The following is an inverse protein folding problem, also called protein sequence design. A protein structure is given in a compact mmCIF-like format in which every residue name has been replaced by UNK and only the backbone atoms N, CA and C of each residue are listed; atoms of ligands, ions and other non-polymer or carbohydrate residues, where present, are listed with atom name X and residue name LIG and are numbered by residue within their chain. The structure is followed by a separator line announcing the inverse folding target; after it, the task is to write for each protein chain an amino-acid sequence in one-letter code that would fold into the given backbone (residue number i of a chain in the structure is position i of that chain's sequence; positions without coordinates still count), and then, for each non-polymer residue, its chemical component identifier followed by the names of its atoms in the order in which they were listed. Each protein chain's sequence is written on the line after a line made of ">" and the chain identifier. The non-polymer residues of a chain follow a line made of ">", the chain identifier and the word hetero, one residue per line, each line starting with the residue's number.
data_IF_623225271320
#
_entry.id   IF_623225271320
#
_cell.length_a   1.000
_cell.length_b   1.000
_cell.length_c   1.000
_cell.angle_alpha   90.00
_cell.angle_beta   90.00
_cell.angle_gamma   90.00
#
_symmetry.space_group_name_H-M   'P 1'
#
loop_
_entity.id
_entity.type
_entity.pdbx_description
1 polymer ?
#
# COMPACT_ATOMS: atom_id res chain seq x y z
N UNK A 1 27.29 -14.66 -12.71
CA UNK A 1 26.71 -13.62 -11.94
C UNK A 1 25.01 -14.08 -11.14
N UNK A 2 24.79 -14.19 -10.08
CA UNK A 2 24.20 -14.70 -8.95
C UNK A 2 22.97 -14.49 -9.37
N UNK A 3 22.24 -15.20 -10.28
CA UNK A 3 20.72 -15.07 -10.33
C UNK A 3 20.07 -14.91 -8.72
N UNK A 4 20.13 -14.12 -8.33
CA UNK A 4 18.88 -14.40 -6.83
C UNK A 4 18.07 -14.69 -7.11
N UNK A 5 17.28 -15.95 -6.77
CA UNK A 5 16.02 -16.54 -6.86
C UNK A 5 15.19 -15.36 -6.22
N UNK A 6 14.49 -14.57 -7.11
CA UNK A 6 13.33 -13.87 -6.64
C UNK A 6 12.40 -14.79 -6.51
N UNK A 7 11.82 -15.09 -5.18
CA UNK A 7 10.37 -16.44 -5.20
C UNK A 7 9.72 -15.26 -5.54
N UNK A 8 7.91 -15.89 -6.45
CA UNK A 8 7.47 -14.70 -6.12
C UNK A 8 6.84 -15.28 -4.70
N UNK A 9 5.92 -13.92 -4.26
CA UNK A 9 5.26 -14.25 -2.93
C UNK A 9 3.50 -14.60 -3.38
N UNK A 10 3.31 -15.57 -2.47
CA UNK A 10 2.17 -15.99 -2.32
C UNK A 10 1.09 -14.41 -2.08
N UNK A 11 0.14 -14.51 -3.11
CA UNK A 11 -0.52 -13.39 -2.98
C UNK A 11 -1.01 -12.68 -1.76
N UNK A 12 -1.64 -13.83 -0.95
CA UNK A 12 -2.61 -13.57 0.06
C UNK A 12 -1.50 -13.54 1.37
N UNK A 13 -0.13 -13.77 1.53
CA UNK A 13 0.78 -13.27 2.22
C UNK A 13 1.74 -11.69 1.67
N UNK A 14 1.51 -11.58 0.60
CA UNK A 14 1.35 -10.44 0.13
C UNK A 14 0.55 -9.13 0.30
N UNK A 15 -0.52 -9.33 0.09
CA UNK A 15 -1.80 -8.60 0.72
C UNK A 15 -1.97 -8.24 2.39
N UNK A 16 -1.46 -9.37 3.04
CA UNK A 16 -1.66 -9.25 4.59
C UNK A 16 -0.66 -8.56 4.99
N UNK A 17 0.81 -8.14 4.04
CA UNK A 17 1.83 -7.04 4.16
C UNK A 17 1.27 -5.85 3.65
N UNK A 18 1.09 -5.60 2.28
CA UNK A 18 0.65 -4.59 1.59
C UNK A 18 -0.22 -3.56 2.59
N UNK A 19 -1.64 -4.53 3.28
CA UNK A 19 -2.20 -3.55 4.01
C UNK A 19 -3.85 -4.28 3.58
N UNK A 20 -4.75 -4.07 4.67
CA UNK A 20 -6.35 -4.42 4.17
C UNK A 20 -7.03 -3.53 2.78
N UNK A 21 -6.65 -2.64 2.94
CA UNK A 21 -6.73 -1.37 1.86
C UNK A 21 -6.38 -2.03 0.36
N UNK A 22 -6.06 -2.87 0.01
CA UNK A 22 -4.97 -2.78 -0.74
C UNK A 22 -5.97 -3.70 -1.82
N UNK A 23 -6.27 -3.67 -3.05
CA UNK A 23 -6.94 -4.17 -3.59
C UNK A 23 -5.66 -5.08 -4.92
N UNK A 24 -5.41 -6.05 -4.66
CA UNK A 24 -5.06 -7.46 -5.88
C UNK A 24 -5.59 -6.93 -7.28
N UNK A 25 -4.48 -6.67 -7.96
CA UNK A 25 -5.24 -6.59 -9.52
C UNK A 25 -5.27 -7.84 -10.25
N UNK A 26 -6.10 -8.03 -10.82
CA UNK A 26 -6.40 -9.04 -11.68
C UNK A 26 -6.18 -8.98 -12.98
N UNK A 27 -5.19 -10.13 -13.82
CA UNK A 27 -4.93 -9.98 -14.76
C UNK A 27 -6.27 -10.65 -15.85
N UNK A 28 -5.77 -9.77 -17.05
CA UNK A 28 -6.64 -9.28 -18.43
C UNK A 28 -7.39 -8.69 -17.92
N UNK A 29 -7.93 -7.58 -16.32
CA UNK A 29 -8.71 -6.91 -16.68
C UNK A 29 -8.36 -5.48 -17.30
N UNK A 30 -9.29 -4.50 -17.35
CA UNK A 30 -9.20 -3.49 -17.64
C UNK A 30 -8.54 -2.11 -16.39
N UNK A 31 -7.68 -1.37 -16.91
CA UNK A 31 -7.36 -0.80 -15.96
C UNK A 31 -6.92 0.67 -16.68
N UNK A 32 -6.95 1.95 -16.00
CA UNK A 32 -6.31 3.56 -16.18
C UNK A 32 -4.63 3.50 -15.69
N UNK A 33 -3.65 3.68 -15.71
CA UNK A 33 -2.33 3.62 -15.82
C UNK A 33 -2.16 5.43 -15.58
N UNK A 34 -2.04 6.11 -14.61
CA UNK A 34 -1.80 7.36 -13.94
C UNK A 34 -0.47 7.85 -14.03
N UNK A 35 0.15 8.12 -15.09
CA UNK A 35 1.97 8.57 -14.75
C UNK A 35 2.21 9.84 -13.54
N UNK A 36 1.31 10.18 -13.28
CA UNK A 36 1.09 11.35 -12.35
C UNK A 36 1.27 10.65 -11.01
N UNK A 37 0.22 9.58 -10.45
CA UNK A 37 0.55 8.76 -9.80
C UNK A 37 1.75 7.79 -9.57
N UNK A 38 2.49 7.62 -10.77
CA UNK A 38 3.75 6.99 -10.65
C UNK A 38 5.02 7.60 -10.69
N UNK A 39 4.67 8.90 -10.77
CA UNK A 39 5.94 10.11 -10.21
C UNK A 39 5.85 9.95 -8.91
N UNK A 40 4.70 10.15 -8.34
CA UNK A 40 4.22 10.17 -6.59
C UNK A 40 5.22 9.30 -6.12
N UNK A 41 5.58 7.81 -6.78
CA UNK A 41 6.36 6.41 -5.88
C UNK A 41 8.22 6.91 -6.43
N UNK A 42 7.97 7.87 -7.09
CA UNK A 42 9.65 8.43 -7.88
C UNK A 42 10.19 8.90 -6.59
N UNK A 43 11.52 8.17 -6.53
CA UNK A 43 12.52 9.02 -5.41
C UNK A 43 12.84 10.40 -5.83
N UNK A 44 13.23 10.98 -7.02
CA UNK A 44 13.27 11.97 -7.59
C UNK A 44 12.15 12.67 -8.48
N UNK A 45 11.91 13.39 -8.69
CA UNK A 45 11.01 14.15 -9.87
C UNK A 45 11.60 14.22 -10.92
N UNK A 46 10.40 13.21 -11.38
CA UNK A 46 10.62 13.12 -13.28
C UNK A 46 10.36 14.31 -14.12
N UNK A 47 11.55 14.44 -14.90
CA UNK A 47 11.17 14.91 -15.86
C UNK A 47 10.45 14.95 -17.35
N UNK A 48 9.34 15.32 -17.38
CA UNK A 48 8.56 14.73 -17.91
C UNK A 48 8.94 15.84 -19.77
N UNK A 49 9.62 16.64 -19.31
CA UNK A 49 9.76 17.29 -20.98
C UNK A 49 10.63 16.59 -21.84
N UNK A 50 11.34 15.33 -21.60
CA UNK A 50 12.10 14.57 -22.27
C UNK A 50 11.45 13.47 -22.87
N UNK A 51 9.71 13.29 -22.92
CA UNK A 51 9.31 12.48 -23.37
C UNK A 51 8.20 13.13 -24.33
N UNK A 52 8.45 12.58 -25.19
CA UNK A 52 7.33 12.45 -26.62
C UNK A 52 5.91 12.46 -26.73
N UNK A 53 5.65 11.60 -25.77
CA UNK A 53 4.07 10.99 -25.85
C UNK A 53 3.86 11.30 -24.39
N UNK A 54 3.09 12.54 -24.52
CA UNK A 54 2.73 12.66 -23.01
C UNK A 54 0.93 12.49 -23.02
N UNK A 55 0.38 11.16 -22.04
CA UNK A 55 -0.85 11.66 -22.36
C UNK A 55 -1.41 11.61 -20.71
N UNK A 56 -2.37 12.07 -19.82
CA UNK A 56 -2.60 12.42 -18.56
C UNK A 56 -3.09 10.62 -18.14
N UNK A 57 -3.45 10.13 -18.73
CA UNK A 57 -3.61 8.39 -18.73
C UNK A 57 -3.55 7.59 -19.63
N UNK A 58 -3.48 6.39 -19.18
CA UNK A 58 -3.16 5.31 -20.20
C UNK A 58 -4.66 4.56 -20.24
N UNK A 59 -5.43 3.68 -21.11
CA UNK A 59 -6.59 2.59 -20.79
C UNK A 59 -5.17 1.30 -21.11
N UNK A 60 -5.59 0.29 -20.50
CA UNK A 60 -4.19 -0.83 -20.36
C UNK A 60 -5.01 -2.20 -20.00
N UNK A 61 -4.63 -3.01 -20.42
CA UNK A 61 -5.11 -4.58 -19.95
C UNK A 61 -3.97 -5.07 -18.97
N UNK A 62 -3.98 -5.84 -17.76
CA UNK A 62 -3.21 -6.12 -17.15
C UNK A 62 -2.73 -7.69 -17.52
N UNK A 63 -0.94 -7.91 -18.23
CA UNK A 63 -0.35 -8.59 -19.03
C UNK A 63 -0.08 -9.79 -17.81
N UNK A 64 0.33 -9.60 -16.54
CA UNK A 64 0.95 -9.88 -15.68
C UNK A 64 1.49 -9.42 -14.36
N UNK A 65 1.06 -10.21 -13.19
CA UNK A 65 1.30 -9.42 -12.06
C UNK A 65 2.38 -10.71 -10.93
N UNK A 66 3.70 -9.69 -10.39
CA UNK A 66 4.13 -10.67 -9.76
C UNK A 66 4.73 -9.72 -8.45
N UNK A 67 3.81 -10.63 -7.06
CA UNK A 67 4.00 -10.21 -5.92
C UNK A 67 5.62 -10.25 -4.88
N UNK A 68 6.59 -9.41 -4.97
CA UNK A 68 7.81 -8.98 -4.22
C UNK A 68 8.08 -8.25 -3.02
N UNK A 69 9.03 -9.12 -2.66
CA UNK A 69 9.74 -7.90 -1.19
C UNK A 69 11.45 -7.72 -1.55
N UNK A 70 10.98 -6.50 -0.60
CA UNK A 70 12.64 -5.94 -1.40
C UNK A 70 13.63 -6.51 -0.36
N UNK A 71 14.65 -7.36 -0.50
CA UNK A 71 15.50 -8.24 0.15
C UNK A 71 16.05 -7.15 1.21
N UNK A 72 16.12 -6.00 1.29
CA UNK A 72 17.01 -5.25 2.35
C UNK A 72 15.80 -4.36 3.23
N UNK A 73 14.91 -4.21 2.87
CA UNK A 73 13.97 -3.67 3.29
C UNK A 73 12.79 -4.60 3.93
N UNK A 74 12.15 -5.78 3.77
CA UNK A 74 11.40 -6.34 3.70
C UNK A 74 10.17 -5.88 3.15
N UNK A 75 9.88 -4.40 2.40
CA UNK A 75 9.26 -3.75 2.00
C UNK A 75 8.48 -4.61 0.51
N UNK A 76 7.10 -5.13 0.69
CA UNK A 76 6.35 -6.34 -0.51
C UNK A 76 6.35 -5.14 -1.09
N UNK A 77 6.06 -4.99 -2.67
CA UNK A 77 5.52 -4.82 -3.70
C UNK A 77 5.46 -5.30 -5.12
N UNK A 78 4.42 -4.73 -5.73
CA UNK A 78 4.38 -5.76 -7.18
C UNK A 78 4.77 -5.07 -8.46
N UNK A 79 5.12 -5.87 -9.46
CA UNK A 79 5.30 -5.59 -10.99
C UNK A 79 3.95 -5.63 -11.69
N UNK A 80 3.81 -4.80 -12.48
CA UNK A 80 2.37 -5.31 -12.92
C UNK A 80 2.98 -4.65 -14.74
N UNK A 81 2.62 -5.99 -15.66
CA UNK A 81 3.35 -5.28 -16.89
C UNK A 81 1.76 -5.22 -17.67
N UNK A 82 1.66 -4.17 -18.42
CA UNK A 82 0.48 -3.44 -18.69
C UNK A 82 0.60 -3.40 -20.63
N UNK A 83 -0.41 -3.48 -21.26
CA UNK A 83 -0.33 -3.03 -22.34
C UNK A 83 -1.34 -2.49 -23.15
N UNK A 84 -1.26 -1.38 -23.16
CA UNK A 84 -1.66 -0.47 -23.77
C UNK A 84 -3.28 -0.77 -24.85
N UNK A 85 -4.30 -0.10 -24.67
CA UNK A 85 -5.55 -0.09 -25.53
C UNK A 85 -5.98 0.76 -26.39
N UNK A 86 -5.54 0.75 -27.81
CA UNK A 86 -5.92 1.58 -28.62
C UNK A 86 -7.51 2.13 -28.68
N UNK A 87 -7.94 3.33 -28.76
CA UNK A 87 -9.35 4.00 -28.43
C UNK A 87 -10.23 2.78 -29.65
N UNK A 88 -9.18 2.71 -30.64
CA UNK A 88 -10.29 1.54 -32.35
C UNK A 88 -10.54 0.51 -32.15
N UNK A 89 -9.40 -0.62 -30.49
CA UNK A 89 -10.08 -1.54 -30.48
C UNK A 89 -11.10 -1.22 -29.50
N UNK A 90 -11.49 0.07 -28.42
CA UNK A 90 -12.27 -0.40 -26.94
C UNK A 90 -13.48 -0.02 -27.60
N UNK A 91 -13.74 0.25 -29.20
CA UNK A 91 -15.26 -0.09 -29.40
C UNK A 91 -15.62 -1.13 -29.79
N UNK A 92 -14.75 -2.31 -30.13
CA UNK A 92 -14.75 -3.09 -31.12
C UNK A 92 -14.99 -4.46 -29.35
N UNK A 93 -14.51 -3.85 -28.40
CA UNK A 93 -14.79 -4.72 -27.15
C UNK A 93 -16.07 -4.54 -26.27
N UNK A 94 -16.71 -3.11 -26.47
CA UNK A 94 -17.50 -2.36 -25.63
C UNK A 94 -18.15 -3.51 -26.46
N UNK A 95 -18.76 -2.93 -27.59
CA UNK A 95 -20.26 -3.75 -28.43
C UNK A 95 -19.75 -5.50 -27.98
N UNK A 96 -18.64 -6.15 -28.13
CA UNK A 96 -18.50 -7.32 -27.30
C UNK A 96 -19.70 -7.72 -25.98
N UNK A 97 -19.43 -6.73 -24.92
CA UNK A 97 -19.63 -7.06 -23.56
C UNK A 97 -21.23 -6.11 -23.40
N UNK A 98 -22.17 -5.24 -24.17
CA UNK A 98 -23.13 -4.95 -24.08
C UNK A 98 -24.27 -6.14 -24.70
N UNK A 99 -23.72 -7.32 -24.80
CA UNK A 99 -24.64 -8.28 -25.23
C UNK A 99 -24.62 -9.32 -24.01
N UNK A 100 -24.23 -8.62 -22.87
CA UNK A 100 -24.39 -9.82 -21.53
C UNK A 100 -25.07 -9.03 -20.06
N UNK A 101 -26.05 -8.53 -19.89
CA UNK A 101 -26.10 -8.01 -19.38
C UNK A 101 -27.06 -9.20 -18.64
N UNK A 102 -26.69 -9.65 -17.39
CA UNK A 102 -27.48 -10.60 -16.84
C UNK A 102 -26.50 -11.79 -16.24
N UNK A 103 -25.57 -12.09 -16.12
CA UNK A 103 -24.60 -12.23 -14.60
C UNK A 103 -24.78 -11.29 -13.99
N UNK A 104 -25.64 -11.47 -12.84
CA UNK A 104 -24.40 -11.28 -11.13
C UNK A 104 -23.69 -11.54 -10.99
N UNK A 105 -22.16 -11.16 -10.74
CA UNK A 105 -21.28 -11.66 -10.60
C UNK A 105 -21.65 -12.38 -9.17
N UNK A 106 -22.55 -13.41 -9.10
CA UNK A 106 -22.25 -14.41 -7.92
C UNK A 106 -20.58 -14.38 -7.16
N UNK A 107 -20.38 -13.81 -6.53
CA UNK A 107 -19.25 -13.53 -6.14
C UNK A 107 -18.42 -14.96 -6.12
N UNK A 108 -17.77 -14.79 -6.97
CA UNK A 108 -16.51 -15.86 -7.06
C UNK A 108 -15.74 -15.84 -6.29
N UNK A 109 -16.16 -16.72 -5.10
CA UNK A 109 -15.24 -17.39 -4.27
C UNK A 109 -14.03 -17.73 -4.69
N UNK A 110 -13.09 -17.28 -4.66
CA UNK A 110 -11.78 -17.39 -5.11
C UNK A 110 -11.44 -17.73 -3.92
N UNK A 111 -11.06 -19.48 -3.99
CA UNK A 111 -11.00 -19.30 -2.68
C UNK A 111 -9.96 -18.79 -2.37
N UNK A 112 -9.80 -18.08 -2.29
CA UNK A 112 -8.42 -16.68 -1.02
C UNK A 112 -8.61 -17.82 0.01
N UNK A 113 -7.20 -18.40 0.07
CA UNK A 113 -6.32 -19.35 1.56
C UNK A 113 -6.48 -18.09 2.21
N UNK A 114 -7.69 -18.58 2.88
CA UNK A 114 -8.23 -17.47 3.84
C UNK A 114 -6.86 -17.53 4.84
N UNK A 115 -6.17 -16.85 4.82
CA UNK A 115 -5.10 -15.98 5.84
C UNK A 115 -5.61 -15.08 6.84
N UNK A 116 -5.53 -15.58 7.86
CA UNK A 116 -6.05 -14.59 9.63
C UNK A 116 -4.50 -13.91 9.23
N UNK A 117 -4.51 -12.63 9.41
CA UNK A 117 -3.09 -11.85 9.88
C UNK A 117 -4.03 -11.00 11.29
N UNK A 118 -2.78 -10.26 11.72
CA UNK A 118 -2.58 -9.37 12.99
C UNK A 118 -1.47 -8.57 12.39
N UNK A 119 -1.51 -7.60 12.62
CA UNK A 119 -0.53 -6.31 12.51
C UNK A 119 -0.39 -5.62 13.80
N UNK A 120 0.76 -5.40 14.24
CA UNK A 120 1.08 -4.72 15.31
C UNK A 120 2.12 -3.76 15.57
N UNK A 121 2.02 -2.19 15.43
CA UNK A 121 2.77 -1.31 15.46
C UNK A 121 3.83 -1.63 17.18
N UNK A 122 4.95 -1.97 16.87
CA UNK A 122 6.18 -2.05 17.62
C UNK A 122 6.01 -0.71 18.90
N UNK A 123 5.62 -1.10 19.67
CA UNK A 123 6.08 -0.05 20.79
C UNK A 123 7.64 0.29 20.93
N UNK A 124 8.09 1.09 22.27
CA UNK A 124 9.71 1.00 22.18
C UNK A 124 10.21 -0.13 23.46
N UNK A 125 9.57 -0.78 24.15
CA UNK A 125 9.17 -1.92 24.63
C UNK A 125 9.73 -3.35 23.93
N UNK A 126 9.00 -3.18 22.84
CA UNK A 126 8.86 -4.37 21.80
C UNK A 126 10.14 -4.43 20.72
N UNK A 127 10.90 -2.92 20.24
CA UNK A 127 12.01 -3.00 19.48
C UNK A 127 12.84 -2.78 20.47
N UNK A 128 13.03 -2.72 21.82
CA UNK A 128 14.42 -2.84 22.34
C UNK A 128 15.46 -3.80 22.60
N UNK A 129 16.77 -3.57 22.71
CA UNK A 129 17.98 -4.72 22.58
C UNK A 129 18.48 -5.51 23.67
N UNK A 130 16.70 -6.17 24.34
CA UNK A 130 16.77 -6.86 25.47
C UNK A 130 15.02 -7.47 26.04
N UNK A 131 14.47 -6.24 25.58
CA UNK A 131 12.72 -6.79 25.50
C UNK A 131 12.13 -8.00 24.63
N UNK A 132 11.20 -8.28 25.39
CA UNK A 132 10.14 -9.52 24.62
C UNK A 132 9.14 -8.21 24.17
N UNK A 133 8.20 -9.18 22.40
CA UNK A 133 7.14 -9.01 22.42
C UNK A 133 6.01 -9.03 22.93
N UNK A 134 5.24 -7.81 23.19
CA UNK A 134 4.19 -8.01 24.02
C UNK A 134 3.17 -8.83 22.75
N UNK A 135 2.08 -9.75 22.55
CA UNK A 135 1.25 -10.04 21.91
C UNK A 135 0.00 -9.81 22.30
N UNK A 136 -0.85 -9.12 21.74
CA UNK A 136 -2.31 -8.95 22.46
C UNK A 136 -2.49 -10.26 22.01
N UNK A 137 -3.90 -10.53 23.12
CA UNK A 137 -4.76 -11.75 23.40
C UNK A 137 -5.19 -11.90 22.07
N UNK A 138 -5.96 -11.17 21.10
CA UNK A 138 -6.52 -11.25 19.95
C UNK A 138 -4.91 -12.28 18.97
N UNK A 139 -4.22 -11.97 19.13
CA UNK A 139 -3.40 -11.97 18.17
C UNK A 139 -3.03 -13.74 18.57
N UNK A 140 -2.78 -13.51 20.07
CA UNK A 140 -2.16 -15.14 20.56
C UNK A 140 -3.27 -16.33 20.44
N UNK A 141 -4.37 -15.98 20.30
CA UNK A 141 -5.77 -16.85 20.57
C UNK A 141 -6.05 -16.95 18.91
N UNK A 142 -5.80 -16.33 18.01
CA UNK A 142 -6.35 -16.56 16.56
C UNK A 142 -5.77 -16.98 15.55
N UNK A 143 -4.12 -16.50 15.97
CA UNK A 143 -2.76 -16.76 14.74
C UNK A 143 -1.58 -17.98 15.43
N UNK A 144 -1.98 -18.13 16.73
CA UNK A 144 -0.62 -18.67 16.93
C UNK A 144 -1.48 -19.99 17.44
N UNK A 145 -0.69 -21.27 17.43
CA UNK A 145 -1.35 -22.55 18.25
C UNK A 145 -1.89 -22.16 19.78
N UNK A 146 -2.78 -23.07 19.88
CA UNK A 146 -3.14 -22.73 21.49
C UNK A 146 -2.28 -23.58 22.36
N UNK A 147 -2.38 -22.69 23.60
CA UNK A 147 -1.56 -22.77 25.11
C UNK A 147 -1.83 -24.13 25.81
N UNK A 148 -1.15 -24.48 26.13
CA UNK A 148 -1.71 -25.56 27.40
C UNK A 148 -1.22 -24.58 28.41
N UNK A 149 -2.64 -24.19 28.74
CA UNK A 149 -2.96 -23.61 30.18
C UNK A 149 -3.20 -24.30 31.12
N UNK A 150 -2.89 -25.49 31.35
CA UNK A 150 -3.25 -26.37 32.64
C UNK A 150 -2.05 -26.74 33.11
N UNK A 151 -0.60 -26.61 32.40
CA UNK A 151 0.66 -26.13 32.44
C UNK A 151 1.40 -25.23 33.78
N UNK A 152 2.16 -25.88 34.59
CA UNK A 152 2.31 -24.60 35.42
C UNK A 152 2.84 -23.05 34.89
N UNK A 153 3.60 -23.19 33.82
CA UNK A 153 4.15 -21.95 33.23
C UNK A 153 3.55 -22.41 31.50
N UNK A 154 2.32 -21.70 30.85
CA UNK A 154 1.66 -22.14 29.40
C UNK A 154 3.45 -21.54 28.77
N UNK A 155 3.69 -22.26 27.87
CA UNK A 155 4.96 -21.72 27.24
C UNK A 155 4.94 -22.84 25.85
N UNK A 156 5.28 -22.46 24.82
CA UNK A 156 5.32 -23.34 23.27
C UNK A 156 6.67 -22.60 22.62
N UNK A 157 7.26 -23.25 21.33
CA UNK A 157 8.30 -22.56 20.68
C UNK A 157 7.39 -22.60 19.19
N UNK A 158 7.25 -21.06 18.70
CA UNK A 158 6.69 -21.42 16.91
C UNK A 158 7.79 -20.81 16.16
N UNK A 159 7.62 -21.52 15.39
CA UNK A 159 8.39 -21.09 13.65
C UNK A 159 7.40 -20.79 12.78
N UNK A 160 8.26 -19.08 12.58
CA UNK A 160 7.52 -18.44 11.65
C UNK A 160 8.34 -18.47 10.30
N UNK A 161 7.95 -18.25 9.05
CA UNK A 161 8.33 -18.18 7.87
C UNK A 161 8.14 -16.26 7.16
N UNK A 162 9.71 -16.35 7.27
CA UNK A 162 9.13 -14.49 6.56
C UNK A 162 8.83 -14.48 4.85
N UNK A 163 8.78 -13.30 4.44
CA UNK A 163 8.65 -12.97 3.05
C UNK A 163 9.81 -13.54 2.36
N UNK A 164 10.43 -13.95 2.94
CA UNK A 164 11.84 -14.50 1.56
C UNK A 164 11.84 -15.56 2.19
N UNK A 165 11.23 -16.42 2.80
CA UNK A 165 11.47 -17.83 3.27
C UNK A 165 12.21 -18.28 4.22
N UNK A 166 12.73 -17.42 5.00
CA UNK A 166 13.22 -17.73 6.26
C UNK A 166 12.70 -17.97 7.67
N UNK A 167 12.96 -18.79 8.12
CA UNK A 167 12.40 -19.18 9.77
C UNK A 167 12.90 -18.85 10.51
N UNK A 168 12.37 -17.88 11.53
CA UNK A 168 12.72 -17.73 12.79
C UNK A 168 11.77 -18.32 13.89
N UNK A 169 12.66 -18.29 14.73
CA UNK A 169 12.20 -19.40 15.80
C UNK A 169 11.63 -18.51 17.56
N UNK A 170 10.54 -18.20 17.62
CA UNK A 170 10.14 -17.81 18.97
C UNK A 170 9.60 -18.85 19.93
N UNK A 171 10.10 -17.95 21.30
CA UNK A 171 9.54 -18.98 22.40
C UNK A 171 8.31 -18.32 23.00
N UNK A 172 7.05 -18.20 22.87
CA UNK A 172 5.64 -18.11 23.13
C UNK A 172 5.55 -18.50 24.15
N UNK A 173 4.96 -17.31 25.39
CA UNK A 173 4.64 -17.65 27.10
C UNK A 173 3.80 -16.88 27.03
N UNK A 174 2.76 -17.37 27.86
CA UNK A 174 1.80 -16.89 28.99
C UNK A 174 2.13 -16.74 30.59
N UNK A 175 2.79 -14.85 30.88
CA UNK A 175 3.50 -15.11 31.73
C UNK A 175 2.91 -13.69 32.86
N UNK A 176 3.60 -13.09 33.80
CA UNK A 176 3.55 -11.82 34.45
C UNK A 176 2.03 -12.05 35.12
N UNK A 177 2.00 -11.05 36.15
CA UNK A 177 1.11 -10.22 37.01
C UNK A 177 0.68 -8.53 36.22
N UNK A 178 -0.50 -8.64 35.86
CA UNK A 178 -1.63 -9.47 34.78
C UNK A 178 -0.72 -10.27 33.93
N UNK A 179 -1.53 -11.58 33.93
CA UNK A 179 -0.79 -12.58 32.56
C UNK A 179 -0.85 -12.06 31.40
N UNK A 180 0.05 -12.07 30.66
CA UNK A 180 -0.18 -11.78 29.34
C UNK A 180 0.74 -12.75 28.29
N UNK A 181 0.69 -12.41 26.87
CA UNK A 181 1.13 -13.22 25.62
C UNK A 181 2.46 -12.40 25.35
N UNK A 182 3.21 -13.47 25.28
CA UNK A 182 4.99 -12.45 25.14
C UNK A 182 5.73 -13.67 24.42
N UNK A 183 6.74 -12.94 23.28
CA UNK A 183 7.15 -13.78 22.43
C UNK A 183 8.53 -13.18 23.25
N UNK A 184 10.16 -14.12 23.48
CA UNK A 184 10.71 -14.12 24.39
C UNK A 184 11.91 -14.39 23.59
N UNK A 185 12.14 -15.46 23.96
CA UNK A 185 13.73 -15.66 23.08
C UNK A 185 13.41 -16.27 21.61
N UNK A 186 14.12 -15.51 20.70
CA UNK A 186 14.48 -15.17 19.42
C UNK A 186 14.12 -13.96 19.00
N UNK A 187 13.24 -13.06 19.44
CA UNK A 187 12.69 -11.82 19.28
C UNK A 187 13.79 -10.73 18.94
N UNK A 188 14.66 -10.93 19.91
CA UNK A 188 15.51 -9.89 19.96
C UNK A 188 16.30 -10.14 18.85
N UNK A 189 16.70 -11.13 18.12
CA UNK A 189 17.20 -11.74 17.46
C UNK A 189 17.07 -10.84 15.76
N UNK A 190 15.44 -11.25 15.27
CA UNK A 190 14.70 -11.03 14.85
C UNK A 190 14.28 -9.49 14.75
N UNK A 191 14.51 -8.87 15.63
CA UNK A 191 14.40 -7.17 16.06
C UNK A 191 15.73 -6.83 15.25
N UNK A 192 16.54 -7.25 15.82
CA UNK A 192 18.27 -6.82 15.48
C UNK A 192 18.44 -7.09 13.60
N UNK A 193 18.25 -8.45 13.26
CA UNK A 193 18.07 -8.39 12.09
C UNK A 193 18.01 -7.94 11.02
N UNK A 194 16.50 -7.44 11.08
CA UNK A 194 15.26 -6.88 10.42
C UNK A 194 15.61 -5.22 10.84
N UNK A 195 16.76 -4.75 11.74
CA UNK A 195 16.86 -3.47 11.91
C UNK A 195 14.84 -2.87 12.29
N UNK A 196 14.39 -3.15 12.78
CA UNK A 196 13.09 -2.95 13.64
C UNK A 196 13.20 -1.46 14.63
N UNK A 197 12.53 -1.35 14.22
CA UNK A 197 12.42 0.44 15.76
C UNK A 197 10.76 0.55 15.86
N UNK A 198 10.66 1.41 16.96
CA UNK A 198 9.57 1.85 17.35
C UNK A 198 8.82 2.37 16.65
N UNK A 199 7.44 1.83 16.04
CA UNK A 199 6.38 2.44 15.06
C UNK A 199 6.66 1.34 13.82
N UNK A 200 7.63 0.67 13.09
CA UNK A 200 7.44 0.01 12.59
C UNK A 200 6.25 -1.47 12.92
N UNK A 201 5.59 -1.75 11.82
CA UNK A 201 4.76 -2.97 12.48
C UNK A 201 5.18 -3.99 11.96
N UNK A 202 4.29 -4.89 13.08
CA UNK A 202 4.81 -6.71 12.62
C UNK A 202 3.86 -7.25 12.37
N UNK A 203 3.65 -8.13 11.40
CA UNK A 203 2.47 -8.75 10.84
C UNK A 203 2.42 -10.36 10.92
N UNK A 204 1.68 -10.65 11.77
CA UNK A 204 1.71 -12.16 12.20
C UNK A 204 0.64 -12.83 11.00
N UNK A 205 0.54 -14.16 9.98
CA UNK A 205 -0.06 -14.48 9.22
C UNK A 205 -0.09 -15.76 9.52
N UNK A 206 -1.61 -16.52 9.47
CA UNK A 206 -1.45 -17.82 9.85
C UNK A 206 -2.76 -18.32 8.29
N UNK A 207 -2.14 -19.47 7.68
CA UNK A 207 -2.66 -20.21 7.02
C UNK A 207 -3.86 -21.00 7.19
N UNK A 208 -4.47 -21.86 6.38
CA UNK A 208 -5.34 -22.69 6.30
C UNK A 208 -5.04 -24.04 7.07
N UNK A 209 -3.68 -24.05 6.62
CA UNK A 209 -3.03 -25.44 6.78
C UNK A 209 -2.26 -25.67 8.01
N UNK A 210 -2.40 -24.20 8.87
CA UNK A 210 -1.89 -23.70 10.00
C UNK A 210 -0.30 -23.07 10.53
N UNK A 211 -0.01 -22.73 8.96
CA UNK A 211 1.49 -22.60 8.81
C UNK A 211 1.84 -21.16 9.10
N UNK A 212 3.09 -20.78 9.84
CA UNK A 212 2.65 -19.59 10.14
C UNK A 212 3.53 -18.75 9.25
N UNK A 213 3.75 -17.88 9.12
CA UNK A 213 4.30 -16.10 8.20
C UNK A 213 4.41 -14.99 8.97
N UNK A 214 5.45 -14.38 8.82
CA UNK A 214 5.61 -12.87 9.62
C UNK A 214 6.23 -11.74 8.54
N UNK A 215 5.62 -10.74 8.12
CA UNK A 215 5.73 -9.32 7.23
C UNK A 215 6.27 -8.39 8.46
N UNK A 216 6.58 -7.54 7.25
CA UNK A 216 7.03 -6.19 8.05
C UNK A 216 6.40 -4.93 7.64
N UNK A 217 5.87 -4.00 8.15
CA UNK A 217 5.77 -2.34 7.33
C UNK A 217 6.46 -1.48 8.16
N UNK A 218 7.31 -0.75 7.17
CA UNK A 218 8.04 -0.05 7.96
C UNK A 218 7.42 1.09 8.07
N UNK A 219 7.89 2.63 9.73
CA UNK A 219 7.02 3.61 9.13
C UNK A 219 7.97 4.53 8.24
N UNK A 220 7.18 5.01 7.73
CA UNK A 220 7.75 6.66 7.05
C UNK A 220 8.44 7.14 8.15
N UNK A 221 9.47 7.98 7.92
CA UNK A 221 9.81 8.88 8.89
C UNK A 221 9.99 10.08 7.67
N UNK A 222 8.93 11.18 8.25
CA UNK A 222 8.44 12.15 8.11
C UNK A 222 10.08 12.91 8.59
N UNK A 223 10.78 13.23 7.94
CA UNK A 223 11.91 15.00 7.92
C UNK A 223 10.94 15.99 7.97
N UNK A 224 11.71 16.75 8.61
CA UNK A 224 10.58 18.01 9.50
C UNK A 224 10.88 19.07 8.40
N UNK A 225 10.97 18.62 6.74
CA UNK A 225 10.37 19.64 6.39
C UNK A 225 10.08 19.79 4.69
N UNK A 226 8.67 18.80 4.77
CA UNK A 226 7.79 18.73 3.69
C UNK A 226 6.32 18.97 4.13
N UNK A 227 6.31 20.50 3.86
CA UNK A 227 5.26 21.12 3.47
C UNK A 227 4.02 19.93 2.68
N UNK A 228 2.89 19.61 3.48
CA UNK A 228 2.14 18.64 2.96
C UNK A 228 0.94 19.34 2.32
N UNK A 229 1.29 20.96 1.53
CA UNK A 229 0.43 22.10 0.83
C UNK A 229 0.97 22.02 -0.20
N UNK A 230 2.19 21.41 -0.76
CA UNK A 230 2.35 22.34 -2.00
C UNK A 230 2.80 21.65 -3.49
N UNK A 231 2.66 20.32 -3.96
CA UNK A 231 2.46 19.95 -4.66
C UNK A 231 2.00 20.94 -6.22
N UNK A 232 2.44 21.80 -5.90
CA UNK A 232 2.17 23.06 -7.03
C UNK A 232 3.27 22.98 -7.91
N UNK A 233 3.20 22.49 -9.48
CA UNK A 233 3.92 22.42 -10.06
C UNK A 233 4.88 23.91 -10.53
N UNK A 234 5.54 24.61 -9.72
CA UNK A 234 6.80 25.25 -9.57
C UNK A 234 7.50 25.62 -8.91
N UNK A 235 8.76 25.33 -9.11
CA UNK A 235 10.33 25.15 -8.58
C UNK A 235 10.29 25.39 -7.19
N UNK A 236 11.43 24.11 -7.08
CA UNK A 236 12.32 24.18 -5.54
C UNK A 236 13.58 23.64 -6.30
N UNK A 237 15.01 24.45 -5.86
CA UNK A 237 15.87 24.07 -6.12
C UNK A 237 16.29 23.16 -5.08
N UNK A 238 16.69 21.22 -4.98
CA UNK A 238 16.81 20.86 -4.40
C UNK A 238 18.67 20.66 -4.00
N UNK A 239 18.89 21.35 -2.85
CA UNK A 239 19.96 20.79 -2.03
C UNK A 239 20.24 19.58 -2.23
N UNK A 240 21.72 19.00 -2.99
CA UNK A 240 21.56 17.56 -2.19
C UNK A 240 21.90 18.10 -1.28
N UNK A 241 21.89 17.44 0.29
CA UNK A 241 22.15 16.89 0.95
C UNK A 241 22.93 15.44 1.18
N UNK A 242 24.42 15.75 1.01
CA UNK A 242 25.68 14.71 0.77
C UNK A 242 25.08 14.25 2.54
N UNK A 243 24.01 13.19 2.64
CA UNK A 243 24.46 12.33 3.95
C UNK A 243 25.81 11.57 4.57
N UNK A 244 26.67 12.50 4.75
CA UNK A 244 28.01 12.26 5.09
C UNK A 244 27.62 11.54 6.87
N UNK A 245 27.76 10.18 6.96
CA UNK A 245 28.29 9.62 8.21
C UNK A 245 27.28 8.71 8.69
N UNK A 246 27.28 7.45 9.28
CA UNK A 246 27.06 6.65 9.93
C UNK A 246 25.74 5.35 9.62
N UNK A 247 26.30 4.20 9.66
CA UNK A 247 25.17 2.91 9.21
C UNK A 247 25.34 2.82 8.11
N UNK A 248 25.75 1.64 7.80
CA UNK A 248 25.00 0.77 6.47
C UNK A 248 23.67 0.40 6.65
N UNK A 249 22.58 1.17 6.76
CA UNK A 249 21.72 1.14 6.45
C UNK A 249 20.73 1.47 5.24
N UNK A 250 19.51 0.61 4.90
CA UNK A 250 18.76 0.82 4.11
C UNK A 250 17.94 2.76 4.26
N UNK A 251 17.56 3.19 3.26
CA UNK A 251 16.85 4.58 3.33
C UNK A 251 15.48 4.62 4.23
N UNK A 252 15.12 4.93 5.12
CA UNK A 252 13.45 4.83 5.54
C UNK A 252 13.45 6.43 5.15
N UNK A 253 13.63 6.74 3.90
CA UNK A 253 13.23 8.31 3.74
C UNK A 253 12.07 8.40 3.02
N UNK A 254 11.05 9.15 2.94
CA UNK A 254 9.93 9.39 2.16
C UNK A 254 10.00 9.79 0.86
N UNK A 255 11.52 9.47 0.19
CA UNK A 255 11.65 9.54 -1.28
C UNK A 255 10.91 8.00 -1.38
N UNK A 256 10.40 8.08 -2.65
CA UNK A 256 9.60 7.33 -3.58
C UNK A 256 11.18 6.23 -3.81
N UNK A 257 10.02 5.05 -4.32
CA UNK A 257 10.94 3.58 -4.52
C UNK A 257 11.28 2.96 -5.76
N UNK A 258 11.28 4.12 -6.60
CA UNK A 258 11.01 3.94 -8.08
C UNK A 258 11.80 4.39 -8.51
N UNK A 259 12.35 4.58 -9.76
CA UNK A 259 13.17 5.56 -10.09
C UNK A 259 12.74 6.58 -11.11
N UNK A 260 13.19 7.69 -11.35
CA UNK A 260 12.36 8.60 -12.40
C UNK A 260 12.24 7.70 -13.85
N UNK A 261 13.66 7.30 -14.13
CA UNK A 261 14.08 7.00 -15.34
C UNK A 261 12.91 5.91 -15.65
N UNK A 262 12.52 5.31 -14.71
CA UNK A 262 11.94 3.86 -14.93
C UNK A 262 10.11 3.95 -15.19
N UNK A 263 9.93 5.51 -14.80
CA UNK A 263 8.31 6.18 -15.16
C UNK A 263 8.93 6.81 -16.23
N UNK A 264 9.83 7.91 -16.59
CA UNK A 264 9.72 8.24 -18.24
C UNK A 264 9.72 6.89 -18.95
N UNK A 265 10.37 6.00 -18.43
CA UNK A 265 10.57 4.59 -19.61
C UNK A 265 9.00 4.16 -19.81
N UNK A 266 8.21 3.74 -19.24
CA UNK A 266 6.95 3.40 -18.61
C UNK A 266 5.65 4.32 -19.64
N UNK A 267 6.19 5.78 -19.48
CA UNK A 267 5.47 6.37 -20.16
C UNK A 267 5.95 6.76 -21.61
N UNK A 268 6.96 6.56 -22.40
CA UNK A 268 7.40 6.74 -23.01
C UNK A 268 6.84 5.06 -24.31
N UNK A 269 6.70 4.22 -23.55
CA UNK A 269 6.25 2.85 -24.08
C UNK A 269 5.21 2.80 -23.88
N UNK A 270 4.05 3.57 -23.37
CA UNK A 270 2.75 3.59 -23.12
C UNK A 270 2.46 4.13 -24.39
N UNK A 271 3.04 5.18 -24.50
CA UNK A 271 2.79 6.09 -25.19
C UNK A 271 3.04 5.91 -26.81
N UNK A 272 4.12 4.96 -26.97
CA UNK A 272 4.95 4.34 -28.01
C UNK A 272 3.46 2.95 -28.17
N UNK A 273 2.55 3.02 -27.27
CA UNK A 273 1.42 1.50 -27.85
C UNK A 273 2.07 0.15 -27.37
N UNK A 274 3.59 0.20 -26.60
CA UNK A 274 3.95 -0.99 -26.23
C UNK A 274 3.56 -1.37 -25.07
N UNK A 275 4.31 -2.40 -25.05
CA UNK A 275 3.67 -3.41 -23.16
C UNK A 275 4.94 -2.89 -22.68
N UNK A 276 4.44 -2.74 -21.32
CA UNK A 276 5.70 -1.79 -20.16
C UNK A 276 5.25 -2.48 -18.51
N UNK A 277 6.39 -2.04 -17.73
CA UNK A 277 6.39 -3.02 -16.18
C UNK A 277 6.49 -1.58 -15.57
N UNK A 278 5.53 -1.45 -14.66
CA UNK A 278 5.16 -1.03 -13.23
C UNK A 278 5.29 -1.61 -12.54
N UNK A 279 6.63 -0.61 -11.45
CA UNK A 279 6.66 -1.30 -10.27
C UNK A 279 5.93 -0.47 -8.78
N UNK A 280 4.86 -1.03 -7.95
CA UNK A 280 3.98 -0.18 -6.73
C UNK A 280 4.56 -0.72 -5.88
N UNK A 281 4.84 0.33 -5.02
CA UNK A 281 4.66 0.06 -3.73
C UNK A 281 3.72 0.47 -2.69
N UNK A 282 2.95 -0.59 -1.91
CA UNK A 282 1.79 -0.21 -1.56
C UNK A 282 2.50 0.64 0.41
N UNK A 283 1.65 1.85 0.17
CA UNK A 283 1.67 2.12 1.53
C UNK A 283 0.43 2.80 2.21
N UNK A 284 0.49 2.73 3.49
CA UNK A 284 -0.62 3.73 4.03
C UNK A 284 -0.76 4.63 3.63
N UNK A 285 -1.89 4.97 3.03
CA UNK A 285 -2.06 6.38 2.37
C UNK A 285 -1.95 7.03 1.08
N UNK A 286 -0.97 6.17 0.57
CA UNK A 286 -0.84 6.22 -1.13
C UNK A 286 -1.76 5.80 -2.20
N UNK A 287 -1.91 6.70 -3.30
CA UNK A 287 -2.82 6.21 -3.91
C UNK A 287 -2.59 5.22 -5.08
N UNK A 288 -3.26 4.61 -5.59
CA UNK A 288 -3.11 3.35 -6.16
C UNK A 288 -3.07 4.08 -7.99
N UNK A 289 -1.96 4.13 -8.49
CA UNK A 289 -1.56 4.84 -9.77
C UNK A 289 -2.15 3.94 -11.21
N UNK A 290 -2.52 2.39 -10.65
CA UNK A 290 -3.26 1.48 -11.48
C UNK A 290 -4.37 1.13 -11.01
N UNK A 291 -5.20 1.92 -11.83
CA UNK A 291 -6.63 1.72 -11.32
C UNK A 291 -7.81 1.11 -11.96
N UNK A 292 -8.53 0.34 -11.76
CA UNK A 292 -9.47 -0.52 -12.73
C UNK A 292 -10.33 0.14 -13.49
N UNK A 293 -10.41 -0.13 -14.37
CA UNK A 293 -10.99 0.93 -15.55
C UNK A 293 -12.61 1.24 -15.08
N UNK A 294 -13.53 0.35 -14.98
CA UNK A 294 -14.73 0.46 -14.08
C UNK A 294 -15.13 1.35 -12.94
N UNK A 295 -13.82 1.35 -12.24
CA UNK A 295 -14.51 1.87 -11.06
C UNK A 295 -13.97 3.68 -11.62
N UNK A 296 -13.07 4.24 -12.81
CA UNK A 296 -12.24 5.43 -13.34
C UNK A 296 -14.14 5.92 -13.88
N UNK A 297 -14.37 5.13 -15.07
CA UNK A 297 -15.29 5.20 -15.85
C UNK A 297 -16.83 5.75 -15.28
N UNK A 298 -17.13 4.80 -14.22
CA UNK A 298 -18.15 5.02 -13.17
C UNK A 298 -18.02 6.60 -12.36
N UNK A 299 -16.76 6.76 -12.01
CA UNK A 299 -16.50 7.95 -11.02
C UNK A 299 -16.31 9.28 -12.04
N UNK A 300 -15.98 9.14 -13.30
CA UNK A 300 -16.05 9.66 -14.46
C UNK A 300 -17.61 10.26 -15.02
N UNK A 301 -18.41 9.24 -14.66
CA UNK A 301 -19.75 9.80 -14.98
C UNK A 301 -20.30 10.35 -14.17
N UNK A 302 -19.86 10.39 -12.90
CA UNK A 302 -20.71 11.75 -11.25
C UNK A 302 -20.10 12.78 -12.09
N UNK A 303 -20.83 13.80 -11.69
CA UNK A 303 -21.43 15.46 -11.43
C UNK A 303 -20.34 15.93 -10.38
N UNK A 304 -18.76 15.65 -10.16
CA UNK A 304 -18.51 16.26 -8.90
C UNK A 304 -18.56 17.82 -8.83
N UNK A 305 -19.30 18.23 -7.48
CA UNK A 305 -19.53 19.80 -7.02
C UNK A 305 -18.69 19.66 -5.48
N UNK A 306 -18.49 21.14 -5.45
CA UNK A 306 -18.07 21.95 -4.24
C UNK A 306 -19.68 21.42 -3.45
N UNK A 307 -19.13 21.47 -2.21
CA UNK A 307 -20.90 21.07 -1.02
C UNK A 307 -20.83 19.54 -1.13
N UNK A 308 -20.41 18.58 -1.51
CA UNK A 308 -20.88 17.20 -2.00
C UNK A 308 -20.33 17.06 -1.07
N UNK A 309 -20.49 15.91 0.54
CA UNK A 309 -20.71 15.06 1.35
C UNK A 309 -19.91 14.00 0.69
N UNK A 310 -18.16 13.64 1.14
CA UNK A 310 -18.17 12.15 0.46
C UNK A 310 -17.87 11.51 2.04
N UNK A 311 -17.45 10.02 1.48
CA UNK A 311 -16.79 9.34 2.84
C UNK A 311 -15.48 8.75 2.61
N UNK A 312 -14.32 8.85 3.27
CA UNK A 312 -13.25 7.79 2.77
C UNK A 312 -12.69 7.07 3.80
N UNK A 313 -12.85 6.06 3.23
CA UNK A 313 -12.17 4.78 3.78
C UNK A 313 -11.17 4.51 4.08
N UNK A 314 -10.28 5.03 5.77
CA UNK A 314 -8.87 5.21 6.04
C UNK A 314 -8.63 3.60 7.09
N UNK A 315 -7.34 3.53 6.12
CA UNK A 315 -7.10 2.46 7.68
C UNK A 315 -6.80 2.92 9.02
N UNK A 316 -6.59 2.45 9.77
CA UNK A 316 -6.13 2.15 11.08
C UNK A 316 -4.66 2.34 11.54
N UNK A 317 -3.40 3.18 11.82
CA UNK A 317 -2.52 2.79 11.78
C UNK A 317 -1.98 1.57 12.26
N UNK A 318 -2.95 0.74 13.37
CA UNK A 318 -2.31 -0.48 13.48
C UNK A 318 -2.91 -1.60 12.52
N UNK A 319 -4.15 -1.09 11.46
CA UNK A 319 -4.95 -1.54 10.63
C UNK A 319 -5.61 -3.12 10.70
N UNK A 320 -5.95 -3.07 11.72
CA UNK A 320 -6.97 -3.74 12.23
C UNK A 320 -8.17 -3.26 11.97
N UNK A 321 -8.33 -1.90 11.64
CA UNK A 321 -10.11 -1.59 11.07
C UNK A 321 -10.23 -0.43 10.07
N UNK A 322 -11.12 -0.75 9.86
CA UNK A 322 -11.25 0.65 8.44
C UNK A 322 -12.29 0.91 9.28
N UNK A 323 -11.84 2.56 8.87
CA UNK A 323 -13.12 3.86 9.71
C UNK A 323 -13.15 4.65 8.68
N UNK A 324 -14.38 5.23 8.32
CA UNK A 324 -14.76 6.02 7.28
C UNK A 324 -14.73 7.77 8.17
N UNK A 325 -14.10 8.37 7.20
CA UNK A 325 -13.33 9.67 7.61
C UNK A 325 -14.77 10.44 6.78
N UNK A 326 -15.75 11.05 7.45
CA UNK A 326 -16.87 12.52 6.38
C UNK A 326 -15.51 13.00 6.17
N UNK A 327 -16.13 13.98 4.95
CA UNK A 327 -15.67 15.45 4.45
C UNK A 327 -16.69 15.84 3.49
N UNK A 328 -16.50 17.10 3.27
CA UNK A 328 -16.91 17.68 2.03
C UNK A 328 -15.74 18.22 0.68
N UNK A 329 -16.35 17.97 -0.18
CA UNK A 329 -15.67 18.51 -1.48
C UNK A 329 -15.47 19.95 -1.42
N UNK A 330 -14.38 20.59 -1.06
CA UNK A 330 -14.49 22.37 -1.67
C UNK A 330 -14.41 22.69 -2.79
N UNK A 331 -13.52 22.03 -3.61
CA UNK A 331 -13.30 22.17 -4.90
C UNK A 331 -13.30 21.11 -5.89
N UNK A 332 -13.74 20.98 -7.19
CA UNK A 332 -13.75 19.85 -8.23
C UNK A 332 -13.63 20.50 -9.17
N UNK A 333 -11.70 20.50 -10.04
CA UNK A 333 -10.98 21.18 -11.11
C UNK A 333 -10.13 20.20 -11.51
N UNK A 334 -10.40 19.76 -12.68
CA UNK A 334 -9.23 19.24 -13.56
C UNK A 334 -8.11 20.12 -13.28
N UNK A 335 -6.25 18.79 -13.39
CA UNK A 335 -5.27 19.94 -13.49
C UNK A 335 -5.16 21.15 -14.71
N UNK A 336 -5.20 22.01 -15.16
CA UNK A 336 -5.14 22.90 -15.58
C UNK A 336 -4.27 23.22 -16.63
N UNK A 337 -2.79 22.99 -16.10
CA UNK A 337 -2.00 23.12 -16.48
C UNK A 337 -0.68 22.09 -16.85
N UNK A 338 0.32 22.45 -17.36
CA UNK A 338 1.82 21.50 -17.40
C UNK A 338 1.06 20.21 -18.63
N UNK A 339 2.10 19.52 -18.56
CA UNK A 339 1.70 17.94 -19.61
C UNK A 339 0.56 17.29 -19.05
N UNK A 340 -0.12 17.29 -18.11
CA UNK A 340 -1.03 16.74 -17.04
C UNK A 340 -2.49 17.39 -17.53
N UNK A 341 -2.94 18.36 -18.53
CA UNK A 341 -3.88 19.42 -18.60
C UNK A 341 -5.16 17.93 -18.88
N UNK A 342 -6.12 18.38 -17.97
CA UNK A 342 -7.20 17.69 -18.37
C UNK A 342 -7.41 15.85 -17.56
N UNK A 343 -5.98 15.79 -17.04
CA UNK A 343 -5.93 14.57 -15.79
C UNK A 343 -6.95 14.59 -14.68
N UNK A 344 -7.55 14.00 -14.77
CA UNK A 344 -8.77 13.51 -13.24
C UNK A 344 -8.05 12.94 -11.82
N UNK A 345 -6.59 13.00 -11.97
CA UNK A 345 -6.21 12.66 -10.95
C UNK A 345 -5.86 13.62 -10.11
N UNK A 346 -6.01 13.93 -8.85
CA UNK A 346 -6.39 15.00 -7.68
C UNK A 346 -7.17 15.70 -8.19
N UNK A 347 -7.97 15.79 -9.07
CA UNK A 347 -9.12 16.54 -9.06
C UNK A 347 -10.12 16.95 -8.31
N UNK A 348 -10.19 16.26 -6.97
CA UNK A 348 -11.15 16.54 -5.98
C UNK A 348 -10.01 17.19 -4.39
N UNK A 349 -10.27 18.55 -4.56
CA UNK A 349 -9.87 19.02 -2.96
C UNK A 349 -11.46 18.80 -1.69
N UNK A 350 -10.62 18.08 -0.97
CA UNK A 350 -11.93 17.75 0.39
C UNK A 350 -11.49 17.86 1.39
N UNK A 351 -12.38 18.66 2.46
CA UNK A 351 -12.44 18.90 4.09
C UNK A 351 -12.36 18.04 4.27
N UNK A 352 -11.86 17.39 5.69
CA UNK A 352 -12.44 16.38 6.52
C UNK A 352 -12.40 16.78 7.96
N UNK A 353 -13.44 16.66 7.95
CA UNK A 353 -14.30 16.65 9.69
C UNK A 353 -13.23 16.00 10.68
N UNK A 354 -12.69 16.42 11.56
CA UNK A 354 -11.84 15.39 12.60
C UNK A 354 -12.20 15.92 13.74
N UNK A 355 -13.39 15.09 14.48
CA UNK A 355 -13.49 14.96 16.23
C UNK A 355 -12.68 14.81 16.70
N UNK A 356 -11.54 15.51 17.35
CA UNK A 356 -10.37 14.51 18.69
C UNK A 356 -11.54 14.75 19.70
N UNK A 357 -11.03 13.58 20.02
CA UNK A 357 -11.67 12.99 21.60
C UNK A 357 -10.94 13.79 22.73
N UNK A 358 -9.75 14.09 22.56
CA UNK A 358 -8.51 14.69 23.60
C UNK A 358 -8.59 16.39 23.57
N UNK A 359 -9.12 17.04 22.62
CA UNK A 359 -9.14 18.51 22.60
C UNK A 359 -10.93 18.82 21.95
N UNK A 360 -11.37 19.32 22.60
CA UNK A 360 -12.57 20.09 22.19
C UNK A 360 -12.69 20.89 21.25
N UNK A 361 -11.69 20.91 20.21
CA UNK A 361 -11.68 21.53 18.93
C UNK A 361 -11.97 20.52 17.94
N UNK A 362 -12.86 21.27 17.17
CA UNK A 362 -12.69 20.76 15.68
C UNK A 362 -11.54 21.39 14.79
N UNK A 363 -10.56 20.13 14.26
CA UNK A 363 -9.50 20.45 13.49
C UNK A 363 -9.98 20.27 11.55
N UNK A 364 -10.20 21.30 11.21
CA UNK A 364 -9.90 20.91 9.22
C UNK A 364 -8.73 20.53 8.85
N UNK A 365 -8.46 19.63 8.28
CA UNK A 365 -7.25 19.35 7.37
C UNK A 365 -7.97 18.99 5.71
N UNK A 366 -8.01 20.41 4.92
CA UNK A 366 -7.85 19.81 3.51
C UNK A 366 -6.97 19.20 2.90
N UNK A 367 -7.39 18.27 2.04
CA UNK A 367 -6.26 17.20 1.51
C UNK A 367 -7.19 17.34 0.02
N UNK A 368 -5.80 17.08 -1.01
CA UNK A 368 -6.37 16.83 -1.97
C UNK A 368 -6.22 15.37 -2.62
N UNK A 369 -7.73 14.71 -3.23
CA UNK A 369 -7.63 13.48 -3.15
C UNK A 369 -7.50 12.83 -4.69
N UNK A 370 -6.83 11.98 -4.69
CA UNK A 370 -6.54 11.29 -6.19
C UNK A 370 -8.06 10.86 -6.84
N UNK A 371 -8.21 10.84 -8.22
CA UNK A 371 -9.62 10.14 -8.48
C UNK A 371 -9.41 8.40 -7.64
N UNK A 372 -8.26 7.87 -7.67
CA UNK A 372 -7.96 6.50 -6.89
C UNK A 372 -8.22 6.68 -5.56
N UNK A 373 -8.16 7.45 -5.03
CA UNK A 373 -8.22 7.67 -3.22
C UNK A 373 -9.59 8.20 -3.30
N UNK A 374 -10.27 8.81 -3.84
CA UNK A 374 -11.94 9.42 -4.36
C UNK A 374 -12.56 8.15 -4.96
N UNK A 375 -12.05 6.95 -5.46
CA UNK A 375 -13.05 6.09 -6.46
C UNK A 375 -12.65 4.41 -5.50
N UNK A 376 -11.56 4.09 -5.00
CA UNK A 376 -11.50 3.36 -4.05
C UNK A 376 -12.09 3.13 -2.87
N UNK A 377 -12.37 4.23 -2.28
CA UNK A 377 -13.06 4.34 -0.98
C UNK A 377 -14.05 5.73 -0.82
N UNK A 378 -14.95 5.91 -1.44
CA UNK A 378 -16.01 6.49 -1.44
C UNK A 378 -17.35 6.09 -1.94
N UNK A 379 -17.87 6.01 -0.31
CA UNK A 379 -19.50 5.55 0.00
C UNK A 379 -20.18 6.87 -0.02
N UNK A 380 -21.00 6.75 -0.93
CA UNK A 380 -22.07 8.55 -1.32
C UNK A 380 -23.02 8.08 -0.33
N UNK A 381 -23.23 8.89 0.79
CA UNK A 381 -24.83 8.93 1.09
C UNK A 381 -25.91 9.91 0.23
#
# INVERSE_FOLDING_TARGET
>A
MNSSMVYDLDPSVWKACAGSSVEIPVVDSRVYYFPQGHAEQASTTPDFSVVKYTKSFFLCRIVSVQFLANQDTDEVFVKIRLQPIDGSSGLVWSQGMRGSQGMRGEDVDNKETKISSFAKILTTSDANNGGGFSVPRFCAESIFPPLNYKAGVPVQNISVRDVHGVFWEFRHIYRGTPRRHLLTTGWSKFVNHKKLVAGDSVVFMKNQIGELSVGIRRKVRLTESVDFGRWNCQNVRVVEEECRGGELGFSRSVRGRVSAESVLEAVELAGGNREFEVVWYPRAGSAEYVVKAEKVEESLNMYWTAGMSIKMQVETEDSSRITWLQGIISSAAFTDHGPWRGSPWRMLQVIFCFFSVYLSLSLSLSLSLSLSTCVMKVIYL
#
